data_IF_810789066822
#
_entry.id   IF_810789066822
#
_cell.length_a   1.000
_cell.length_b   1.000
_cell.length_c   1.000
_cell.angle_alpha   90.00
_cell.angle_beta   90.00
_cell.angle_gamma   90.00
#
_symmetry.space_group_name_H-M   'P 1'
#
loop_
_entity.id
_entity.type
_entity.pdbx_description
1 polymer ?
#
# COMPACT_ATOMS: atom_id res chain seq x y z
N UNK A 1 -0.68 1.35 -6.84
CA UNK A 1 0.15 1.75 -5.86
C UNK A 1 1.21 2.71 -5.73
N UNK A 2 1.28 3.64 -5.02
CA UNK A 2 2.43 5.18 -4.50
C UNK A 2 3.35 4.26 -4.40
N UNK A 3 4.20 4.63 -5.40
CA UNK A 3 6.19 3.95 -5.13
C UNK A 3 6.83 5.07 -3.83
N UNK A 4 7.02 5.09 -2.98
CA UNK A 4 7.54 5.29 -1.87
C UNK A 4 7.16 4.99 -0.39
N UNK A 5 6.01 4.57 -0.57
CA UNK A 5 5.30 4.22 0.93
C UNK A 5 5.47 3.00 1.64
N UNK A 6 6.85 2.49 1.97
CA UNK A 6 7.94 1.85 2.46
C UNK A 6 5.89 1.26 3.61
N UNK A 7 5.91 -0.11 3.58
CA UNK A 7 4.68 -1.09 4.75
C UNK A 7 5.29 -0.87 6.55
N UNK A 8 4.36 -0.14 6.67
CA UNK A 8 4.15 0.15 8.64
C UNK A 8 3.19 -1.40 8.88
N UNK A 9 3.80 -2.76 8.88
CA UNK A 9 3.07 -3.51 9.49
C UNK A 9 3.41 -3.50 10.91
N UNK A 10 2.09 -4.06 11.79
CA UNK A 10 2.03 -3.67 13.25
C UNK A 10 2.95 -4.73 14.12
N UNK A 11 4.50 -4.54 14.45
CA UNK A 11 5.04 -5.39 14.70
C UNK A 11 5.77 -4.73 16.18
N UNK A 12 5.72 -3.45 16.52
CA UNK A 12 6.17 -3.29 17.56
C UNK A 12 5.87 -1.55 18.03
N UNK A 13 5.28 -1.43 19.31
CA UNK A 13 4.78 -0.35 20.05
C UNK A 13 6.08 0.53 19.87
N UNK A 14 5.60 1.32 18.70
CA UNK A 14 6.83 2.84 18.53
C UNK A 14 6.62 3.40 16.88
N UNK A 15 5.61 3.01 15.65
CA UNK A 15 5.24 3.32 14.79
C UNK A 15 4.06 3.98 15.14
N UNK A 16 4.34 5.86 14.96
CA UNK A 16 3.14 6.55 14.87
C UNK A 16 2.93 6.51 13.64
N UNK A 17 1.62 5.91 13.51
CA UNK A 17 0.55 6.06 11.98
C UNK A 17 0.67 7.88 12.60
N UNK A 18 1.34 8.59 11.20
CA UNK A 18 0.71 9.86 11.05
C UNK A 18 -0.64 9.74 10.60
N UNK A 19 -1.46 10.24 11.51
CA UNK A 19 -2.80 10.49 10.75
C UNK A 19 -2.88 11.83 9.86
N UNK A 20 -2.09 11.46 8.79
CA UNK A 20 -1.33 12.81 7.76
C UNK A 20 -1.92 12.27 6.37
N UNK A 21 -2.19 13.08 5.38
CA UNK A 21 -1.75 12.77 4.09
C UNK A 21 -0.05 12.61 3.65
N UNK A 22 0.22 11.48 3.35
CA UNK A 22 1.00 11.35 2.59
C UNK A 22 1.26 11.01 1.37
N UNK A 23 2.52 12.09 1.18
CA UNK A 23 2.50 12.97 -0.59
C UNK A 23 3.77 12.53 -1.32
N UNK A 24 4.06 12.60 -2.51
CA UNK A 24 5.04 12.55 -3.45
C UNK A 24 4.17 13.23 -4.31
N UNK A 25 5.24 13.61 -5.76
CA UNK A 25 5.43 14.21 -6.94
C UNK A 25 4.44 13.15 -7.61
N UNK A 26 4.11 11.97 -6.95
CA UNK A 26 3.33 11.07 -7.80
C UNK A 26 1.63 11.10 -7.57
N UNK A 27 1.69 11.49 -6.36
CA UNK A 27 0.53 10.75 -5.68
C UNK A 27 0.58 11.59 -4.23
N UNK A 28 -1.00 11.30 -3.62
CA UNK A 28 -1.35 11.55 -2.09
C UNK A 28 -1.77 10.34 -1.45
N UNK A 29 -1.50 9.86 -0.61
CA UNK A 29 -2.27 8.50 0.35
C UNK A 29 -2.70 8.99 1.80
N UNK A 30 -4.42 9.31 1.86
CA UNK A 30 -4.68 9.61 3.00
C UNK A 30 -5.01 8.43 4.20
N UNK A 31 -3.76 8.53 4.66
CA UNK A 31 -3.25 7.73 6.03
C UNK A 31 -4.58 7.41 6.83
N UNK A 32 -5.13 8.73 7.47
CA UNK A 32 -6.84 8.84 8.36
C UNK A 32 -7.39 8.19 7.74
N UNK A 33 -8.18 7.90 6.30
CA UNK A 33 -8.84 7.29 6.30
C UNK A 33 -8.63 5.83 5.39
N UNK A 34 -7.34 5.08 5.55
CA UNK A 34 -7.09 4.31 5.19
C UNK A 34 -7.30 3.02 6.04
N UNK A 35 -8.01 2.17 5.90
CA UNK A 35 -8.43 0.76 6.44
C UNK A 35 -7.49 -0.93 6.41
N UNK A 36 -7.25 -1.29 7.65
CA UNK A 36 -7.06 -2.61 7.62
C UNK A 36 -7.65 -3.85 8.23
N UNK A 37 -7.78 -4.70 7.50
CA UNK A 37 -8.89 -5.85 8.36
C UNK A 37 -8.12 -7.40 8.45
N UNK A 38 -7.68 -7.69 9.26
CA UNK A 38 -7.19 -8.97 8.90
C UNK A 38 -8.68 -10.13 9.17
N UNK A 39 -8.67 -11.16 8.22
CA UNK A 39 -9.42 -12.15 8.50
C UNK A 39 -8.39 -13.61 8.15
N UNK A 40 -8.74 -14.59 9.36
CA UNK A 40 -7.51 -15.51 9.39
C UNK A 40 -6.38 -15.03 8.61
N UNK A 41 -5.59 -15.76 7.83
CA UNK A 41 -4.75 -15.44 6.46
C UNK A 41 -5.17 -14.79 5.31
N UNK A 42 -6.26 -13.91 5.82
CA UNK A 42 -6.23 -12.59 4.63
C UNK A 42 -6.11 -11.39 5.07
N UNK A 43 -5.70 -10.70 4.79
CA UNK A 43 -5.38 -8.86 5.33
C UNK A 43 -6.02 -8.33 3.91
N UNK A 44 -6.99 -7.58 4.26
CA UNK A 44 -8.14 -6.40 3.60
C UNK A 44 -6.86 -5.29 3.87
N UNK A 45 -6.74 -4.56 2.73
CA UNK A 45 -6.14 -3.32 2.94
C UNK A 45 -6.62 -2.02 2.34
N UNK A 46 -7.53 -1.05 2.18
CA UNK A 46 -8.04 -0.25 1.54
C UNK A 46 -7.42 0.90 1.79
N UNK A 47 -7.01 1.64 0.91
CA UNK A 47 -6.04 2.78 0.41
C UNK A 47 -6.77 4.13 0.37
N UNK A 48 -7.31 5.03 0.41
CA UNK A 48 -7.43 5.95 -0.42
C UNK A 48 -6.02 7.23 -0.94
N UNK A 49 -5.99 6.68 -1.81
CA UNK A 49 -5.00 7.01 -3.26
C UNK A 49 -5.67 7.95 -4.16
N UNK A 50 -4.93 9.46 -3.90
CA UNK A 50 -5.00 9.86 -5.21
C UNK A 50 -3.92 10.40 -6.06
N UNK A 51 -4.46 10.11 -7.12
CA UNK A 51 -3.16 10.39 -8.32
C UNK A 51 -2.37 11.62 -9.09
N UNK A 52 -1.30 12.00 -9.23
CA UNK A 52 -1.28 13.11 -9.92
C UNK A 52 -1.18 13.13 -11.04
N UNK A 53 -1.59 13.93 -12.17
CA UNK A 53 -1.58 13.61 -13.70
C UNK A 53 -0.07 13.32 -14.10
N UNK A 54 0.84 13.34 -13.55
CA UNK A 54 1.97 13.55 -14.25
C UNK A 54 2.36 11.74 -13.97
N UNK A 55 1.81 10.79 -13.20
CA UNK A 55 1.28 9.43 -13.04
C UNK A 55 0.47 8.83 -13.64
N UNK A 56 -0.86 9.59 -14.35
CA UNK A 56 -1.59 8.79 -15.29
C UNK A 56 -1.77 7.87 -16.16
N UNK A 57 -2.50 6.91 -16.53
CA UNK A 57 -2.36 5.57 -17.48
C UNK A 57 -2.14 4.47 -16.64
N UNK A 58 -1.98 3.69 -17.75
CA UNK A 58 -2.22 1.99 -17.00
C UNK A 58 -1.22 1.60 -16.08
N UNK A 59 -1.33 1.00 -14.39
CA UNK A 59 -0.02 0.67 -13.61
C UNK A 59 -0.24 -0.54 -13.53
N UNK A 60 0.67 -1.57 -13.61
CA UNK A 60 0.32 -3.13 -12.92
C UNK A 60 0.88 -3.08 -11.60
N UNK A 61 -0.36 -3.69 -10.51
CA UNK A 61 0.28 -3.84 -9.17
C UNK A 61 0.75 -5.12 -9.30
N UNK A 62 1.88 -5.30 -8.58
CA UNK A 62 2.84 -6.15 -7.99
C UNK A 62 2.81 -5.83 -6.01
N UNK A 63 2.33 -7.05 -5.82
CA UNK A 63 2.58 -7.20 -4.31
C UNK A 63 3.47 -8.33 -3.95
N UNK A 64 3.91 -8.61 -2.55
CA UNK A 64 4.62 -9.54 -2.33
C UNK A 64 4.71 -9.38 -0.87
N UNK A 65 4.62 -11.28 -0.30
CA UNK A 65 4.43 -11.19 1.16
C UNK A 65 5.30 -11.89 1.23
N UNK A 66 5.88 -11.37 2.44
CA UNK A 66 6.89 -12.06 3.42
C UNK A 66 6.55 -12.30 4.58
N UNK A 67 6.30 -13.61 4.72
CA UNK A 67 6.30 -13.92 6.24
C UNK A 67 7.48 -14.16 7.16
N UNK A 68 7.39 -13.94 8.48
CA UNK A 68 8.39 -14.06 9.44
C UNK A 68 9.35 -15.10 9.35
N UNK A 69 8.99 -16.02 9.04
CA UNK A 69 9.07 -17.41 9.30
C UNK A 69 10.07 -17.66 7.76
N UNK A 70 10.15 -16.72 6.64
CA UNK A 70 10.66 -16.67 5.68
C UNK A 70 10.72 -16.94 4.76
N UNK A 71 9.10 -17.71 4.51
CA UNK A 71 8.56 -17.64 3.43
C UNK A 71 8.45 -16.50 2.39
N UNK A 72 8.96 -16.27 1.10
CA UNK A 72 8.81 -15.38 0.46
C UNK A 72 7.69 -15.69 -1.07
N UNK A 73 6.48 -14.96 -1.41
CA UNK A 73 5.64 -15.82 -2.22
C UNK A 73 6.03 -14.83 -3.68
N UNK A 74 7.12 -14.47 -3.74
CA UNK A 74 7.76 -13.88 -5.12
C UNK A 74 6.66 -12.64 -5.18
N UNK A 75 7.17 -12.04 -6.32
CA UNK A 75 6.30 -11.17 -6.75
C UNK A 75 5.15 -11.22 -7.71
N UNK A 76 3.76 -11.25 -7.21
CA UNK A 76 2.97 -11.42 -7.24
C UNK A 76 2.13 -10.14 -8.08
N UNK A 77 1.34 -10.41 -9.98
CA UNK A 77 0.82 -9.39 -10.29
C UNK A 77 -1.10 -9.55 -9.73
N UNK A 78 -0.84 -8.57 -8.84
CA UNK A 78 -2.39 -8.11 -8.91
C UNK A 78 -3.35 -7.66 -9.43
N UNK A 79 -3.13 -7.48 -10.87
CA UNK A 79 -4.14 -6.81 -12.33
C UNK A 79 -3.38 -5.53 -12.30
N UNK A 80 -3.74 -4.54 -13.50
CA UNK A 80 -4.10 -3.52 -13.41
C UNK A 80 -4.77 -2.87 -12.83
N UNK A 81 -4.50 -0.91 -12.88
CA UNK A 81 -5.18 0.20 -12.56
C UNK A 81 -5.04 1.21 -13.20
N UNK A 82 -5.90 1.77 -13.60
CA UNK A 82 -6.15 3.05 -14.70
C UNK A 82 -5.40 4.38 -14.00
N UNK A 83 -4.48 4.81 -13.23
CA UNK A 83 -4.57 6.35 -12.47
C UNK A 83 -5.13 7.40 -13.69
N UNK A 84 -6.09 8.04 -13.08
CA UNK A 84 -6.66 9.13 -13.57
C UNK A 84 -6.05 10.46 -13.08
#
# INVERSE_FOLDING_TARGET
MCPGFSHALPESPGWRITSNTLQNSQCSLNVASATVSLNGNSLTLNLPLTFKPAFAGSKTVYSVALDSAGPWSGWQSRGSWTAQ
#
